data_IF_163988607939
#
_entry.id   IF_163988607939
#
_cell.length_a   1.000
_cell.length_b   1.000
_cell.length_c   1.000
_cell.angle_alpha   90.00
_cell.angle_beta   90.00
_cell.angle_gamma   90.00
#
_symmetry.space_group_name_H-M   'P 1'
#
loop_
_entity.id
_entity.type
_entity.pdbx_description
1 polymer ?
#
# COMPACT_ATOMS: atom_id res chain seq x y z
N UNK A 1 -0.60 -15.03 -0.57
CA UNK A 1 -0.88 -14.09 0.16
C UNK A 1 0.12 -12.68 0.09
N UNK A 2 0.29 -12.74 -1.29
CA UNK A 2 1.07 -11.15 -1.75
C UNK A 2 -0.26 -10.54 -2.81
N UNK A 3 -1.51 -11.28 -3.09
CA UNK A 3 -2.00 -10.60 -4.27
C UNK A 3 -2.99 -9.25 -3.14
N UNK A 4 -3.09 -9.76 -1.83
CA UNK A 4 -4.27 -9.17 -0.50
C UNK A 4 -3.14 -7.35 -0.58
N UNK A 5 -1.68 -7.43 -0.50
CA UNK A 5 -1.40 -6.20 -0.18
C UNK A 5 -1.00 -5.47 -1.54
N UNK A 6 -1.20 -5.98 -2.94
CA UNK A 6 -0.76 -5.16 -3.79
C UNK A 6 -2.18 -4.52 -4.09
N UNK A 7 -3.44 -5.36 -3.80
CA UNK A 7 -4.60 -4.95 -4.22
C UNK A 7 -5.51 -3.68 -3.15
N UNK A 8 -4.69 -3.59 -2.19
CA UNK A 8 -5.35 -2.59 -1.12
C UNK A 8 -4.54 -1.49 -0.89
N UNK A 9 -3.17 -1.65 -1.61
CA UNK A 9 -2.15 -0.48 -1.65
C UNK A 9 -2.47 0.66 -1.37
N UNK A 10 -3.26 1.13 -2.34
CA UNK A 10 -3.52 2.57 -2.22
C UNK A 10 -4.69 3.17 -1.79
N UNK A 11 -5.40 2.37 -1.09
CA UNK A 11 -6.90 2.50 -0.40
C UNK A 11 -6.66 3.78 0.06
N UNK A 12 -5.64 4.39 0.48
CA UNK A 12 -5.46 5.66 1.32
C UNK A 12 -5.65 7.00 0.29
N UNK A 13 -5.21 6.58 -0.84
CA UNK A 13 -5.30 7.20 -1.89
C UNK A 13 -7.01 7.73 -2.58
N UNK A 14 -8.01 6.63 -2.44
CA UNK A 14 -9.46 7.17 -2.39
C UNK A 14 -9.96 8.18 -1.59
N UNK A 15 -9.36 8.06 0.18
CA UNK A 15 -9.58 9.02 0.90
C UNK A 15 -8.70 9.99 1.27
N UNK A 16 -7.86 10.86 -0.41
CA UNK A 16 -7.78 11.82 -0.88
C UNK A 16 -5.35 12.24 0.45
N UNK A 17 -5.59 10.78 0.74
CA UNK A 17 -4.67 10.52 1.47
C UNK A 17 -3.14 10.44 0.99
N UNK A 18 -3.10 11.36 -0.25
CA UNK A 18 -1.55 10.86 -1.03
C UNK A 18 -0.26 10.52 -0.53
N UNK A 19 -0.03 12.26 0.02
CA UNK A 19 1.55 11.38 0.74
C UNK A 19 1.56 10.53 1.58
N UNK A 20 2.63 10.11 1.78
CA UNK A 20 2.59 9.10 2.46
C UNK A 20 1.23 7.51 2.69
N UNK A 21 0.99 7.69 1.41
CA UNK A 21 -0.17 6.66 1.26
C UNK A 21 -0.12 5.00 1.88
N UNK A 22 1.44 5.07 2.17
CA UNK A 22 1.40 3.59 2.56
C UNK A 22 1.13 3.56 3.93
N UNK A 23 1.76 4.53 4.43
CA UNK A 23 1.76 4.95 5.64
C UNK A 23 0.06 4.74 6.25
N UNK A 24 -0.57 5.56 5.83
CA UNK A 24 -2.17 6.22 6.12
C UNK A 24 -2.76 4.66 5.95
N UNK A 25 -2.56 4.21 4.41
CA UNK A 25 -3.24 2.99 3.99
C UNK A 25 -3.18 1.70 4.75
N UNK A 26 -2.22 1.72 5.22
CA UNK A 26 -1.30 0.42 6.24
C UNK A 26 -2.71 1.12 7.70
N UNK A 27 -2.37 2.21 8.39
CA UNK A 27 -3.13 2.60 9.58
C UNK A 27 -4.96 2.25 9.00
N UNK A 28 -5.28 2.21 7.89
CA UNK A 28 -6.64 2.01 7.74
C UNK A 28 -6.99 0.87 7.37
N UNK A 29 -6.12 -0.27 7.48
CA UNK A 29 -5.99 -1.47 7.16
C UNK A 29 -6.31 -2.45 8.66
N UNK A 30 -5.35 -1.59 9.40
CA UNK A 30 -4.69 -2.96 10.65
C UNK A 30 -5.43 -3.30 10.93
N UNK A 31 -6.74 -3.50 11.52
CA UNK A 31 -7.99 -3.68 12.27
C UNK A 31 -8.44 -4.97 11.16
N UNK A 32 -8.17 -5.08 9.82
CA UNK A 32 -8.93 -5.71 8.97
C UNK A 32 -8.03 -6.71 8.28
N UNK A 33 -6.56 -6.64 8.27
CA UNK A 33 -5.85 -7.55 7.26
C UNK A 33 -4.61 -8.09 8.29
N UNK A 34 -4.17 -9.46 8.50
CA UNK A 34 -2.75 -9.31 9.16
C UNK A 34 -1.91 -8.80 8.88
N UNK A 35 -1.24 -8.54 10.11
CA UNK A 35 0.01 -8.15 10.22
C UNK A 35 1.28 -7.68 8.98
N UNK A 36 1.31 -9.28 8.35
CA UNK A 36 2.16 -9.06 6.92
C UNK A 36 1.71 -7.96 5.83
N UNK A 37 0.49 -8.27 6.01
CA UNK A 37 -0.15 -7.21 4.34
C UNK A 37 -0.05 -5.83 5.12
N UNK A 38 -1.09 -5.37 6.01
CA UNK A 38 -0.70 -4.28 6.87
C UNK A 38 1.12 -3.40 7.28
N UNK A 39 1.79 -4.07 7.44
CA UNK A 39 3.20 -3.92 7.13
C UNK A 39 3.96 -4.09 5.61
N UNK A 40 3.29 -4.70 5.11
CA UNK A 40 4.07 -4.47 3.51
C UNK A 40 3.42 -3.43 3.01
N UNK A 41 2.13 -2.78 2.40
CA UNK A 41 1.53 -1.84 2.86
C UNK A 41 2.14 -0.02 3.39
N UNK A 42 2.41 -0.06 4.35
CA UNK A 42 3.44 0.66 4.61
C UNK A 42 4.50 0.97 4.46
N UNK A 43 5.32 -0.19 4.12
CA UNK A 43 7.12 0.17 3.55
C UNK A 43 7.20 -0.08 2.19
N UNK A 44 5.80 -0.43 1.48
CA UNK A 44 6.00 -0.24 0.13
C UNK A 44 6.44 0.77 -0.37
N UNK A 45 6.26 2.28 -0.16
CA UNK A 45 6.60 3.39 -0.49
C UNK A 45 8.08 3.83 -0.04
N UNK A 46 8.51 3.40 0.81
CA UNK A 46 9.82 3.70 0.60
C UNK A 46 10.89 2.99 0.05
N UNK A 47 10.27 1.36 -0.53
CA UNK A 47 10.94 0.56 -1.45
C UNK A 47 11.08 0.85 -3.02
N UNK A 48 9.86 1.83 -3.25
CA UNK A 48 10.12 2.41 -4.44
C UNK A 48 11.09 3.43 -4.52
N UNK A 49 12.14 3.43 -4.06
CA UNK A 49 13.28 4.99 -3.93
C UNK A 49 14.43 3.78 -4.57
N UNK A 50 14.39 2.63 -3.98
CA UNK A 50 15.50 1.84 -4.00
C UNK A 50 15.21 0.63 -4.96
N UNK A 51 16.46 0.56 -6.03
CA UNK A 51 16.68 0.00 -6.87
C UNK A 51 16.97 -1.94 -5.98
N UNK A 52 16.25 -2.97 -6.67
CA UNK A 52 17.01 -4.12 -6.33
C UNK A 52 17.34 -5.07 -7.64
N UNK A 53 17.97 -5.11 -8.28
CA UNK A 53 18.73 -5.63 -9.12
C UNK A 53 18.45 -7.71 -8.86
N UNK A 54 18.15 -7.95 -7.85
CA UNK A 54 17.95 -9.64 -7.58
C UNK A 54 16.79 -9.82 -7.65
N UNK A 55 15.95 -9.18 -7.27
CA UNK A 55 14.38 -9.53 -7.70
C UNK A 55 13.77 -8.56 -9.34
N UNK A 56 14.74 -7.75 -10.05
CA UNK A 56 14.61 -7.22 -10.95
C UNK A 56 13.91 -5.76 -10.80
N UNK A 57 14.07 -5.00 -9.76
CA UNK A 57 13.38 -4.02 -9.42
C UNK A 57 14.31 -2.91 -9.87
N UNK A 58 13.76 -2.33 -10.76
CA UNK A 58 15.10 -0.96 -11.41
C UNK A 58 14.04 0.27 -10.99
N UNK A 59 14.87 2.00 -10.64
CA UNK A 59 14.17 3.00 -10.35
C UNK A 59 13.48 3.37 -11.31
N UNK A 60 12.16 3.58 -11.16
CA UNK A 60 11.05 3.42 -12.25
C UNK A 60 11.11 4.70 -12.78
N UNK A 61 11.54 4.97 -14.32
CA UNK A 61 11.80 5.90 -15.20
C UNK A 61 10.95 7.27 -15.48
N UNK A 62 9.40 7.09 -14.86
CA UNK A 62 8.87 7.77 -13.94
C UNK A 62 8.94 8.68 -13.06
N UNK A 63 9.86 8.40 -12.15
CA UNK A 63 10.36 8.99 -11.49
C UNK A 63 11.83 10.08 -11.25
N UNK A 64 12.66 9.20 -11.93
CA UNK A 64 13.48 9.65 -12.80
C UNK A 64 13.04 11.04 -13.27
N UNK A 65 12.43 11.05 -14.43
CA UNK A 65 11.30 12.12 -15.14
C UNK A 65 10.84 13.42 -14.10
N UNK A 66 10.20 12.51 -13.13
CA UNK A 66 9.50 13.66 -12.12
C UNK A 66 10.66 14.40 -11.32
N UNK A 67 11.50 13.67 -10.63
CA UNK A 67 12.25 14.20 -9.76
C UNK A 67 13.99 14.32 -10.30
N UNK A 68 14.10 14.21 -10.60
CA UNK A 68 15.66 14.13 -11.37
C UNK A 68 16.59 13.08 -10.85
N UNK A 69 17.61 12.40 -11.57
CA UNK A 69 18.88 11.70 -11.20
C UNK A 69 19.38 11.93 -10.02
N UNK A 70 19.25 12.88 -9.85
CA UNK A 70 20.28 13.39 -8.62
C UNK A 70 19.08 13.23 -7.34
N UNK A 71 18.13 13.13 -7.02
CA UNK A 71 16.38 13.29 -6.05
C UNK A 71 17.27 12.67 -5.04
N UNK A 72 17.49 13.40 -4.08
CA UNK A 72 17.79 12.71 -2.53
C UNK A 72 16.64 12.35 -1.49
N UNK A 73 15.84 11.05 -1.90
CA UNK A 73 14.81 10.69 -0.33
C UNK A 73 15.15 11.45 1.10
N UNK A 74 13.63 11.72 1.60
CA UNK A 74 13.69 12.50 2.79
C UNK A 74 14.25 11.18 3.93
N UNK A 75 14.86 11.98 4.88
CA UNK A 75 15.68 10.91 5.86
C UNK A 75 14.77 10.38 6.34
N UNK A 76 13.48 9.79 6.17
CA UNK A 76 12.48 9.33 6.96
C UNK A 76 12.28 8.01 5.94
N UNK A 77 12.21 8.36 4.43
CA UNK A 77 12.32 7.09 3.48
C UNK A 77 13.32 6.42 3.42
N UNK A 78 14.40 6.77 3.86
CA UNK A 78 15.82 6.29 3.75
C UNK A 78 15.31 5.73 5.01
N UNK A 79 15.38 5.97 6.29
CA UNK A 79 15.37 4.66 7.32
C UNK A 79 14.34 3.46 7.06
N UNK A 80 12.94 3.94 6.80
CA UNK A 80 12.06 3.13 6.24
C UNK A 80 12.79 1.76 5.66
N UNK A 81 13.53 2.41 4.64
CA UNK A 81 14.27 1.54 3.48
C UNK A 81 14.97 0.25 4.45
N UNK A 82 15.95 1.08 5.24
CA UNK A 82 16.43 0.46 5.95
C UNK A 82 16.06 -0.73 6.73
N UNK A 83 15.06 -0.30 7.55
CA UNK A 83 13.99 -1.51 8.58
C UNK A 83 13.63 -2.24 7.38
N UNK A 84 12.73 -1.69 6.20
CA UNK A 84 12.29 -3.00 5.24
C UNK A 84 13.33 -3.94 4.71
N UNK A 85 14.39 -2.95 3.82
CA UNK A 85 15.68 -4.39 3.38
C UNK A 85 15.55 -5.81 3.79
N UNK A 86 15.82 -5.74 5.50
CA UNK A 86 15.83 -6.42 6.41
C UNK A 86 15.02 -7.19 6.85
N UNK A 87 13.71 -7.19 6.81
CA UNK A 87 12.63 -8.03 7.19
C UNK A 87 12.38 -9.01 7.35
N UNK A 88 11.73 -9.74 7.54
CA UNK A 88 11.00 -10.93 6.92
C UNK A 88 10.11 -10.92 5.75
N UNK A 89 9.63 -9.88 6.33
CA UNK A 89 8.47 -9.28 5.19
C UNK A 89 8.76 -8.56 4.22
N UNK A 90 9.64 -8.42 3.53
CA UNK A 90 10.60 -7.85 2.94
C UNK A 90 9.94 -8.08 0.97
N UNK A 91 9.73 -8.80 0.84
CA UNK A 91 9.39 -9.69 -0.69
C UNK A 91 7.95 -9.32 -0.20
N UNK A 92 6.96 -9.19 0.56
CA UNK A 92 5.70 -8.86 0.42
C UNK A 92 5.60 -7.87 0.26
N UNK A 93 6.16 -6.93 0.65
CA UNK A 93 6.09 -4.99 0.56
C UNK A 93 6.59 -4.45 -1.09
N UNK A 94 8.23 -6.00 -1.54
CA UNK A 94 8.52 -5.37 -2.83
C UNK A 94 7.87 -5.58 -3.99
N UNK A 95 7.16 -6.47 -3.86
CA UNK A 95 5.70 -7.22 -4.46
C UNK A 95 5.00 -6.50 -5.07
N UNK A 96 4.77 -5.34 -3.89
CA UNK A 96 3.92 -4.26 -4.06
C UNK A 96 4.69 -3.62 -5.64
N UNK A 97 5.52 -3.06 -4.96
CA UNK A 97 6.60 -2.37 -6.24
C UNK A 97 6.69 -2.88 -7.48
N UNK A 98 6.82 -4.42 -7.66
CA UNK A 98 7.50 -4.80 -8.85
C UNK A 98 5.97 -4.83 -9.71
N UNK A 99 4.56 -4.79 -9.19
CA UNK A 99 3.47 -5.10 -9.38
C UNK A 99 2.45 -3.72 -10.11
N UNK A 100 3.04 -2.59 -9.81
CA UNK A 100 2.09 -1.32 -9.47
C UNK A 100 2.78 -0.20 -10.43
N UNK A 101 4.13 -0.32 -10.72
CA UNK A 101 4.37 0.62 -12.12
C UNK A 101 4.49 -0.20 -13.66
N UNK A 102 4.60 -1.30 -13.65
CA UNK A 102 5.34 -2.19 -14.79
C UNK A 102 4.08 -3.38 -15.27
N UNK A 103 3.23 -3.25 -14.88
CA UNK A 103 2.13 -4.37 -15.30
C UNK A 103 0.80 -3.83 -15.40
N UNK A 104 0.86 -2.90 -15.66
CA UNK A 104 -0.29 -2.36 -16.66
C UNK A 104 -0.42 -3.00 -17.75
N UNK A 105 -0.80 -4.31 -18.52
CA UNK A 105 -0.88 -4.73 -20.03
C UNK A 105 -2.39 -4.02 -20.42
N UNK A 106 -3.15 -3.61 -21.19
CA UNK A 106 -4.41 -3.18 -21.60
C UNK A 106 -4.90 -4.01 -22.25
N UNK A 107 -4.29 -5.35 -22.70
CA UNK A 107 -5.29 -6.12 -23.20
C UNK A 107 -5.93 -7.26 -21.94
N UNK A 108 -5.50 -7.15 -20.69
CA UNK A 108 -5.78 -7.47 -19.75
C UNK A 108 -7.18 -7.28 -18.70
N UNK A 109 -7.73 -8.00 -18.75
CA UNK A 109 -9.12 -7.24 -17.77
C UNK A 109 -8.71 -8.12 -16.76
N UNK A 110 -9.36 -7.69 -15.43
CA UNK A 110 -9.08 -8.13 -13.82
C UNK A 110 -10.03 -7.77 -13.62
N UNK A 111 -11.12 -8.77 -12.75
CA UNK A 111 -12.02 -8.23 -11.75
C UNK A 111 -12.23 -8.52 -10.41
N UNK A 112 -13.23 -7.98 -9.89
CA UNK A 112 -12.86 -7.95 -8.45
C UNK A 112 -12.59 -9.64 -7.71
N UNK A 113 -13.96 -10.57 -8.87
CA UNK A 113 -14.02 -11.32 -8.10
C UNK A 113 -13.18 -12.55 -8.47
N UNK A 114 -11.96 -12.20 -8.86
CA UNK A 114 -10.94 -13.14 -9.24
C UNK A 114 -10.08 -13.31 -8.12
N UNK A 115 -10.41 -12.41 -7.61
CA UNK A 115 -9.78 -11.92 -5.62
C UNK A 115 -10.76 -12.54 -4.05
N UNK A 116 -12.00 -13.16 -4.58
CA UNK A 116 -13.19 -12.89 -4.11
C UNK A 116 -12.21 -13.88 -2.76
N UNK A 117 -11.90 -15.15 -3.41
CA UNK A 117 -11.40 -16.24 -2.36
C UNK A 117 -9.92 -15.39 -1.54
N UNK A 118 -9.14 -14.76 -2.25
CA UNK A 118 -8.14 -14.34 -1.20
C UNK A 118 -8.68 -13.15 -0.30
N UNK A 119 -9.32 -12.54 -0.49
CA UNK A 119 -10.03 -11.58 0.53
C UNK A 119 -11.32 -12.13 1.68
N UNK A 120 -11.38 -13.05 0.84
CA UNK A 120 -12.78 -13.95 2.09
C UNK A 120 -11.43 -14.22 3.25
N UNK A 121 -10.45 -14.96 2.85
CA UNK A 121 -9.42 -15.70 3.59
C UNK A 121 -8.83 -14.73 4.60
N UNK A 122 -8.31 -13.31 4.14
CA UNK A 122 -7.21 -12.61 3.98
C UNK A 122 -7.81 -11.61 5.08
N UNK A 123 -8.70 -11.14 5.28
CA UNK A 123 -9.73 -10.19 5.29
C UNK A 123 -10.43 -10.11 6.57
N UNK A 124 -10.30 -9.51 7.82
CA UNK A 124 -10.85 -9.70 8.99
C UNK A 124 -12.03 -8.96 9.00
N UNK A 125 -13.43 -9.11 9.58
CA UNK A 125 -14.06 -8.07 10.26
C UNK A 125 -14.38 -7.98 11.24
N UNK A 126 -13.86 -6.97 11.71
CA UNK A 126 -14.01 -6.71 13.25
C UNK A 126 -15.68 -6.39 13.65
N UNK A 127 -15.77 -6.34 14.75
CA UNK A 127 -17.12 -6.30 15.51
C UNK A 127 -17.64 -4.91 15.10
N UNK A 128 -17.31 -4.26 15.13
CA UNK A 128 -17.57 -2.68 14.73
C UNK A 128 -16.97 -1.86 13.87
N UNK A 129 -16.64 -2.98 12.44
CA UNK A 129 -15.26 -2.23 11.58
C UNK A 129 -16.03 -1.28 10.79
N UNK A 130 -15.32 -0.51 9.64
CA UNK A 130 -15.45 0.39 8.82
C UNK A 130 -16.03 1.57 9.28
N UNK A 131 -15.38 2.52 10.82
CA UNK A 131 -15.42 3.77 10.98
C UNK A 131 -16.72 3.66 11.69
N UNK A 132 -17.35 2.68 12.36
CA UNK A 132 -18.14 2.72 13.69
C UNK A 132 -17.72 2.51 14.86
N UNK A 133 -16.57 2.36 14.86
CA UNK A 133 -15.34 2.55 16.53
C UNK A 133 -14.73 3.66 16.56
N UNK A 134 -13.69 3.72 17.69
CA UNK A 134 -13.19 5.24 17.94
C UNK A 134 -11.70 4.97 17.71
N UNK A 135 -11.60 4.26 16.76
CA UNK A 135 -10.00 3.93 16.76
C UNK A 135 -9.74 4.88 15.49
N UNK A 136 -8.45 5.60 15.54
CA UNK A 136 -7.88 6.72 14.43
C UNK A 136 -8.13 6.55 13.11
N UNK A 137 -7.87 5.53 12.64
CA UNK A 137 -8.79 4.91 11.22
C UNK A 137 -10.37 5.37 10.96
N UNK A 138 -10.91 4.97 11.90
CA UNK A 138 -12.27 5.30 11.77
C UNK A 138 -12.70 6.58 11.06
N UNK A 139 -12.32 7.52 11.60
CA UNK A 139 -12.28 8.73 10.63
C UNK A 139 -12.01 8.94 9.45
N UNK A 140 -11.07 8.33 8.80
CA UNK A 140 -10.63 8.05 7.62
C UNK A 140 -11.63 7.20 6.86
N UNK A 141 -12.28 5.93 7.60
CA UNK A 141 -13.29 5.21 6.76
C UNK A 141 -14.90 6.48 6.90
N UNK A 142 -15.05 7.17 7.84
CA UNK A 142 -16.12 7.81 7.46
C UNK A 142 -16.35 8.80 6.50
N UNK A 143 -15.03 9.27 6.59
CA UNK A 143 -14.87 9.81 5.42
C UNK A 143 -14.83 9.14 4.00
N UNK A 144 -14.67 8.45 3.60
CA UNK A 144 -15.02 7.08 2.28
C UNK A 144 -16.55 6.77 2.35
N UNK A 145 -17.24 6.87 3.86
CA UNK A 145 -18.54 5.80 3.47
C UNK A 145 -19.67 7.33 2.97
N UNK A 146 -19.05 8.61 4.28
CA UNK A 146 -20.19 9.60 3.73
C UNK A 146 -19.29 11.12 3.58
N UNK A 147 -19.08 10.83 2.34
CA UNK A 147 -18.13 12.45 1.74
C UNK A 147 -18.32 13.47 1.76
N UNK A 148 -19.57 13.49 1.63
CA UNK A 148 -21.17 14.77 1.50
C UNK A 148 -21.84 14.77 2.90
N UNK A 149 -21.60 14.15 4.41
CA UNK A 149 -22.08 14.32 5.30
C UNK A 149 -21.10 15.46 5.61
N UNK A 150 -21.32 16.69 5.92
CA UNK A 150 -21.02 17.99 6.50
C UNK A 150 -21.37 17.88 7.71
N UNK A 151 -20.62 17.55 8.56
CA UNK A 151 -21.11 17.61 10.14
C UNK A 151 -21.43 19.14 10.31
#
# INVERSE_FOLDING_TARGET
TCALPILLHDVSVIAFFRPDHGYWGAQMLEPYVDEEVSWAIRMHQALRFFPDKSVGYEYPEVYAKRFGDDYQVEPYVQRDYEIARNHKWYMSARMICLNDLYTFDPDVKVDIEDFEDIIGRHFKQPEEGLGNDSSPAAHMWRTLRRPANAL
#
